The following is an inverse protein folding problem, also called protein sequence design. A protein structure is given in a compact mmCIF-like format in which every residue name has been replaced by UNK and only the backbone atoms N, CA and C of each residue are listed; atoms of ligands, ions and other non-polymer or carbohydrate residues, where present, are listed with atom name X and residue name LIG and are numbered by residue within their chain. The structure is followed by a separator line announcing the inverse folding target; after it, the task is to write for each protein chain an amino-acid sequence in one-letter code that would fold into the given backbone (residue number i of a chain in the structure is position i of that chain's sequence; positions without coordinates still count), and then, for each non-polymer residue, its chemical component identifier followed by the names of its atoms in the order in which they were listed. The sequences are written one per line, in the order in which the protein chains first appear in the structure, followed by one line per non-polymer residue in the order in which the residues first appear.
data_IF_771567685222
#
_entry.id   IF_771567685222
#
_cell.length_a   1.000
_cell.length_b   1.000
_cell.length_c   1.000
_cell.angle_alpha   90.00
_cell.angle_beta   90.00
_cell.angle_gamma   90.00
#
_symmetry.space_group_name_H-M   'P 1'
#
loop_
_entity.id
_entity.type
_entity.pdbx_description
1 polymer ?
#
# COMPACT_ATOMS: atom_id res chain seq x y z
N UNK A 1 2.00 0.36 -3.76
CA UNK A 1 2.04 0.39 -2.04
C UNK A 1 3.15 1.37 -1.94
N UNK A 2 4.65 1.32 -1.99
CA UNK A 2 5.54 2.11 -1.74
C UNK A 2 5.35 3.39 -2.73
N UNK A 3 5.29 3.53 -4.06
CA UNK A 3 5.28 4.57 -4.89
C UNK A 3 4.35 5.66 -4.86
N UNK A 4 3.11 5.34 -3.61
CA UNK A 4 2.27 6.13 -3.63
C UNK A 4 2.07 6.48 -1.87
N UNK A 5 2.85 6.11 -1.44
CA UNK A 5 2.91 6.12 0.11
C UNK A 5 3.79 7.41 0.23
N UNK A 6 3.55 8.48 1.82
CA UNK A 6 3.62 9.97 2.06
C UNK A 6 4.95 10.04 2.55
N UNK A 7 5.24 8.42 3.11
CA UNK A 7 6.48 8.26 3.64
C UNK A 7 6.51 7.17 4.18
N UNK A 8 7.71 6.67 4.65
CA UNK A 8 8.48 5.09 4.85
C UNK A 8 7.50 4.63 5.72
N UNK A 9 7.57 2.73 5.36
CA UNK A 9 6.81 2.04 6.35
C UNK A 9 7.20 2.34 7.59
N UNK A 10 8.58 2.82 8.46
CA UNK A 10 8.86 3.25 9.86
C UNK A 10 8.77 4.32 10.48
N UNK A 11 7.69 4.92 9.24
CA UNK A 11 7.28 6.56 10.42
C UNK A 11 6.22 6.31 11.53
N UNK A 12 6.46 6.83 12.53
CA UNK A 12 5.89 6.30 13.60
C UNK A 12 4.75 7.89 14.10
N UNK A 13 5.03 8.55 12.88
CA UNK A 13 3.51 10.09 13.07
C UNK A 13 2.57 9.48 12.22
N UNK A 14 1.60 8.60 12.48
CA UNK A 14 0.52 8.23 11.83
C UNK A 14 -0.32 9.12 11.14
N UNK A 15 -0.48 10.97 11.40
CA UNK A 15 -1.12 11.26 11.12
C UNK A 15 -0.48 12.20 9.56
N UNK A 16 0.71 11.82 9.08
CA UNK A 16 1.70 12.03 8.15
C UNK A 16 1.46 10.69 7.26
N UNK A 17 0.29 10.12 7.27
CA UNK A 17 0.56 8.86 6.95
C UNK A 17 -0.49 8.71 6.32
N UNK A 18 -0.31 9.12 4.52
CA UNK A 18 -1.62 8.91 3.50
C UNK A 18 -1.15 8.19 1.95
N UNK A 19 -2.64 8.16 1.37
CA UNK A 19 -2.34 7.38 0.57
C UNK A 19 -2.39 8.52 -0.90
N UNK A 20 -1.10 8.88 -1.74
CA UNK A 20 -1.20 10.10 -2.49
C UNK A 20 -1.60 9.47 -3.42
N UNK A 21 -2.82 10.28 -4.03
CA UNK A 21 -3.35 10.14 -5.19
C UNK A 21 -2.58 10.26 -6.69
N UNK A 22 -1.97 11.67 -6.80
CA UNK A 22 -1.05 11.96 -8.08
C UNK A 22 0.15 11.02 -8.42
N UNK A 23 0.39 10.52 -6.83
CA UNK A 23 1.32 9.67 -7.84
C UNK A 23 1.09 7.96 -7.89
N UNK A 24 -0.32 7.73 -7.23
CA UNK A 24 -1.27 6.66 -7.53
C UNK A 24 -1.38 6.75 -8.82
N UNK A 25 -1.42 7.79 -9.26
CA UNK A 25 -1.98 7.97 -10.79
C UNK A 25 -0.97 7.74 -11.67
N UNK A 26 0.36 8.50 -11.40
CA UNK A 26 1.94 8.62 -12.54
C UNK A 26 1.70 6.81 -12.23
N UNK A 27 2.39 6.16 -11.34
CA UNK A 27 2.14 4.96 -11.44
C UNK A 27 1.53 3.98 -12.28
N UNK A 28 0.69 4.12 -12.24
CA UNK A 28 -0.26 3.10 -12.76
C UNK A 28 -0.55 3.63 -14.03
N UNK A 29 -0.13 4.73 -14.72
CA UNK A 29 -0.30 5.12 -16.22
C UNK A 29 0.90 4.66 -16.57
N UNK A 30 2.07 5.20 -15.82
CA UNK A 30 3.59 4.24 -15.99
C UNK A 30 3.33 3.05 -16.26
N UNK A 31 3.09 2.28 -15.41
CA UNK A 31 2.52 0.43 -15.79
C UNK A 31 1.56 -0.01 -16.55
N UNK A 32 0.43 1.05 -16.80
CA UNK A 32 -0.52 0.38 -17.63
C UNK A 32 0.55 0.47 -19.20
N UNK A 33 0.90 1.82 -19.71
CA UNK A 33 1.92 1.92 -20.61
C UNK A 33 2.28 0.68 -21.02
N UNK A 34 2.64 0.18 -20.22
CA UNK A 34 3.84 -1.29 -20.31
C UNK A 34 2.91 -2.31 -20.86
N UNK A 35 2.28 -2.47 -19.47
CA UNK A 35 1.65 -3.95 -18.91
C UNK A 35 0.10 -4.23 -19.68
N UNK A 36 -0.70 -3.15 -20.29
CA UNK A 36 -2.37 -3.41 -20.54
C UNK A 36 -2.19 -4.43 -21.73
N UNK A 37 -1.21 -4.73 -22.48
CA UNK A 37 -1.21 -5.95 -23.83
C UNK A 37 -1.99 -6.98 -22.88
N UNK A 38 -0.67 -7.44 -22.24
CA UNK A 38 -0.93 -8.57 -21.31
C UNK A 38 -1.53 -9.18 -19.92
N UNK A 39 -2.32 -7.62 -19.91
CA UNK A 39 -3.04 -8.15 -18.71
C UNK A 39 -4.44 -8.37 -19.07
N UNK A 40 -5.42 -9.10 -18.38
CA UNK A 40 -6.65 -9.48 -18.79
C UNK A 40 -7.32 -7.59 -18.59
N UNK A 41 -8.56 -8.04 -18.48
CA UNK A 41 -9.67 -7.06 -18.49
C UNK A 41 -9.78 -7.10 -16.50
N UNK A 42 -10.22 -7.91 -15.97
CA UNK A 42 -10.07 -8.82 -15.05
C UNK A 42 -9.03 -8.29 -13.95
N UNK A 43 -7.73 -8.14 -14.52
CA UNK A 43 -6.57 -7.70 -13.79
C UNK A 43 -6.93 -6.29 -13.43
N UNK A 44 -6.97 -5.66 -14.74
CA UNK A 44 -6.84 -4.18 -14.83
C UNK A 44 -7.81 -3.77 -13.74
N UNK A 45 -9.08 -4.54 -13.49
CA UNK A 45 -10.01 -3.95 -13.34
C UNK A 45 -9.80 -4.26 -11.11
N UNK A 46 -8.76 -5.17 -11.23
CA UNK A 46 -8.29 -5.12 -9.71
C UNK A 46 -7.11 -4.88 -9.33
N UNK A 47 -6.66 -3.68 -9.97
CA UNK A 47 -4.97 -3.07 -9.66
C UNK A 47 -5.36 -2.22 -8.19
N UNK A 48 -6.78 -1.76 -8.12
CA UNK A 48 -6.43 -0.94 -6.66
C UNK A 48 -6.75 -2.09 -5.76
N UNK A 49 -7.61 -2.83 -5.64
CA UNK A 49 -7.66 -3.58 -4.80
C UNK A 49 -6.34 -4.28 -4.38
N UNK A 50 -5.73 -4.78 -5.42
CA UNK A 50 -4.44 -5.74 -5.08
C UNK A 50 -3.71 -4.41 -4.36
N UNK A 51 -3.46 -2.96 -4.62
CA UNK A 51 -2.91 -2.05 -3.49
C UNK A 51 -2.63 -2.53 -1.95
N UNK A 52 -4.43 -2.17 -2.36
CA UNK A 52 -4.81 -2.63 -0.95
C UNK A 52 -4.31 -3.74 -0.09
N UNK A 53 -4.87 -4.95 -0.64
CA UNK A 53 -4.18 -6.00 -0.48
C UNK A 53 -2.94 -6.24 0.11
N UNK A 54 -2.07 -5.97 -0.57
CA UNK A 54 -0.81 -6.05 -0.57
C UNK A 54 -0.11 -4.96 0.70
N UNK A 55 -0.51 -3.84 1.22
CA UNK A 55 -0.66 -3.20 2.07
C UNK A 55 -1.28 -4.01 3.03
N UNK A 56 -2.29 -4.21 3.15
CA UNK A 56 -2.86 -5.43 4.15
C UNK A 56 -1.86 -6.08 4.68
N UNK A 57 -1.33 -7.22 3.97
CA UNK A 57 -0.60 -7.93 3.86
C UNK A 57 0.95 -7.68 4.83
N UNK A 58 1.19 -6.58 4.10
CA UNK A 58 2.48 -6.24 4.49
C UNK A 58 2.41 -5.96 5.88
N UNK A 59 1.07 -5.22 6.92
CA UNK A 59 0.87 -4.49 7.64
C UNK A 59 0.70 -6.17 8.43
N UNK A 60 0.50 -7.21 8.50
CA UNK A 60 0.07 -8.14 8.73
C UNK A 60 1.04 -9.28 9.07
N UNK A 61 1.74 -9.12 8.42
CA UNK A 61 3.23 -9.78 8.66
C UNK A 61 3.94 -9.23 9.64
N UNK A 62 4.28 -7.66 9.45
CA UNK A 62 5.19 -6.84 10.50
C UNK A 62 4.14 -7.85 12.02
N UNK A 63 2.83 -7.50 12.26
CA UNK A 63 2.43 -7.42 13.58
C UNK A 63 2.42 -9.06 14.11
N UNK A 64 2.29 -9.83 12.78
CA UNK A 64 2.69 -11.29 13.08
C UNK A 64 4.18 -11.73 13.82
N UNK A 65 5.34 -11.16 12.93
CA UNK A 65 6.43 -10.82 13.43
C UNK A 65 6.65 -10.60 14.93
N UNK A 66 5.75 -9.17 15.29
CA UNK A 66 6.20 -8.61 16.36
C UNK A 66 5.54 -10.02 17.49
N UNK A 67 4.44 -10.52 17.29
CA UNK A 67 3.77 -11.53 18.27
C UNK A 67 4.93 -12.53 18.60
N UNK A 68 5.75 -12.59 17.09
CA UNK A 68 6.43 -14.29 17.69
C UNK A 68 7.52 -13.90 17.94
N UNK A 69 8.15 -12.23 18.19
CA UNK A 69 9.12 -11.99 18.95
C UNK A 69 10.41 -11.59 18.02
N UNK A 70 9.88 -11.06 16.61
CA UNK A 70 10.47 -10.17 16.20
C UNK A 70 11.62 -11.21 15.33
N UNK A 71 11.17 -12.03 14.53
CA UNK A 71 12.67 -13.02 14.65
C UNK A 71 12.43 -13.34 12.96
N UNK A 72 11.44 -12.97 12.04
CA UNK A 72 11.64 -12.47 10.45
C UNK A 72 12.46 -11.37 10.10
N UNK A 73 12.16 -10.43 10.43
CA UNK A 73 12.31 -8.47 9.99
C UNK A 73 13.54 -8.69 10.96
N UNK A 74 14.52 -7.69 10.54
CA UNK A 74 15.46 -7.08 10.94
C UNK A 74 14.80 -5.84 11.84
N UNK A 75 14.81 -5.87 13.18
CA UNK A 75 14.30 -4.50 13.75
C UNK A 75 15.69 -3.73 14.63
N UNK A 76 15.15 -2.53 14.38
CA UNK A 76 16.37 -1.62 15.43
C UNK A 76 15.79 -1.12 16.98
N UNK A 77 15.11 -1.54 17.04
CA UNK A 77 13.99 -1.31 18.73
C UNK A 77 13.40 -2.60 18.86
N UNK A 78 13.03 -2.52 20.39
CA UNK A 78 11.23 -3.27 20.38
C UNK A 78 10.05 -3.46 19.89
N UNK A 79 9.66 -2.27 19.88
CA UNK A 79 8.47 -1.89 18.98
C UNK A 79 8.51 -1.48 17.27
N UNK A 80 9.57 -2.01 16.79
CA UNK A 80 9.94 -1.43 15.17
C UNK A 80 8.79 -2.06 14.70
N UNK A 81 8.65 -3.32 14.93
CA UNK A 81 7.52 -4.26 13.80
C UNK A 81 6.12 -3.89 14.30
N UNK A 82 6.01 -3.65 15.15
CA UNK A 82 4.66 -3.06 16.14
C UNK A 82 4.37 -1.28 15.36
N UNK A 83 5.35 -0.57 14.91
CA UNK A 83 5.37 1.22 14.62
C UNK A 83 5.09 0.65 13.07
N UNK A 84 6.14 -0.62 12.23
CA UNK A 84 5.76 -0.76 10.55
C UNK A 84 3.73 -1.28 10.79
N UNK A 85 3.44 -2.13 11.52
CA UNK A 85 2.19 -2.40 11.33
C UNK A 85 1.05 -1.68 11.19
N UNK A 86 0.85 -0.60 12.71
CA UNK A 86 0.56 0.80 12.64
C UNK A 86 0.61 1.86 10.91
N UNK A 87 1.60 1.93 10.56
CA UNK A 87 1.66 2.03 9.30
C UNK A 87 1.38 1.76 8.28
N UNK A 88 1.20 0.56 8.34
CA UNK A 88 0.73 -0.30 7.12
C UNK A 88 -1.00 0.40 7.43
N UNK A 89 -1.53 -0.33 8.31
CA UNK A 89 -3.11 0.20 8.65
C UNK A 89 -3.44 1.30 8.76
N UNK A 90 -2.57 2.43 9.12
CA UNK A 90 -3.28 3.51 8.92
C UNK A 90 -3.09 4.20 7.41
N UNK A 91 -2.60 3.23 6.70
CA UNK A 91 -2.11 3.37 4.81
C UNK A 91 -3.28 3.01 4.24
N UNK A 92 -3.57 1.73 4.72
CA UNK A 92 -4.77 0.97 4.63
C UNK A 92 -6.36 2.12 4.53
N UNK A 93 -6.01 1.96 5.51
CA UNK A 93 -7.89 2.89 6.13
C UNK A 93 -7.71 4.24 5.05
N UNK A 94 -6.73 4.91 4.88
CA UNK A 94 -6.91 6.06 4.12
C UNK A 94 -6.62 5.63 2.69
N UNK A 95 -6.37 4.56 2.11
CA UNK A 95 -6.72 4.02 0.84
C UNK A 95 -8.39 3.68 0.75
N UNK A 96 -8.98 3.19 1.81
CA UNK A 96 -10.44 3.20 1.94
C UNK A 96 -11.14 4.28 1.69
N UNK A 97 -10.54 5.60 2.40
CA UNK A 97 -11.00 6.39 2.19
C UNK A 97 -11.21 7.04 0.51
N UNK A 98 -10.27 7.14 0.30
CA UNK A 98 -10.04 7.09 -1.61
C UNK A 98 -10.19 6.06 -2.29
N UNK A 99 -10.96 5.36 -1.88
CA UNK A 99 -11.53 4.43 -2.85
C UNK A 99 -12.31 4.96 -4.01
N UNK A 100 -12.73 5.61 -4.38
CA UNK A 100 -13.86 5.91 -5.78
C UNK A 100 -13.10 6.70 -5.89
N UNK A 101 -12.27 7.56 -5.84
CA UNK A 101 -10.88 8.80 -6.43
C UNK A 101 -10.13 7.95 -7.08
N UNK A 102 -9.56 6.52 -6.35
CA UNK A 102 -8.15 5.60 -6.97
C UNK A 102 -9.17 4.90 -8.29
N UNK A 103 -10.18 4.38 -7.62
CA UNK A 103 -11.32 3.52 -8.91
C UNK A 103 -10.84 4.62 -9.92
N UNK A 104 -11.75 5.32 -10.22
CA UNK A 104 -11.56 6.27 -11.27
C UNK A 104 -10.22 6.97 -12.10
N UNK A 105 -9.70 6.77 -11.39
CA UNK A 105 -8.09 7.12 -12.02
C UNK A 105 -7.59 5.62 -12.81
N UNK A 106 -8.29 4.43 -12.22
CA UNK A 106 -7.91 3.21 -12.88
C UNK A 106 -8.34 3.25 -13.76
N UNK A 107 -9.83 3.50 -13.66
CA UNK A 107 -10.81 3.61 -15.25
C UNK A 107 -10.22 4.42 -16.29
N UNK A 108 -9.57 5.44 -15.93
CA UNK A 108 -9.41 6.38 -17.05
C UNK A 108 -8.16 5.86 -17.79
N UNK A 109 -7.52 5.15 -17.45
CA UNK A 109 -6.03 4.29 -18.14
C UNK A 109 -6.75 2.51 -18.70
N UNK A 110 -7.67 2.29 -18.39
CA UNK A 110 -7.98 1.06 -19.07
C UNK A 110 -8.32 1.07 -20.47
#
# INVERSE_FOLDING_TARGET
RFGASSCAEDCTDLSKIYFDLELFEAFTAGYLSSAAAVLTKREKELIFTSVILMTYECGTRFLTDYIDGDVYFKTAYPNHNLDRARNQYALVRDMFSKRIEAENIVKKYL
#
